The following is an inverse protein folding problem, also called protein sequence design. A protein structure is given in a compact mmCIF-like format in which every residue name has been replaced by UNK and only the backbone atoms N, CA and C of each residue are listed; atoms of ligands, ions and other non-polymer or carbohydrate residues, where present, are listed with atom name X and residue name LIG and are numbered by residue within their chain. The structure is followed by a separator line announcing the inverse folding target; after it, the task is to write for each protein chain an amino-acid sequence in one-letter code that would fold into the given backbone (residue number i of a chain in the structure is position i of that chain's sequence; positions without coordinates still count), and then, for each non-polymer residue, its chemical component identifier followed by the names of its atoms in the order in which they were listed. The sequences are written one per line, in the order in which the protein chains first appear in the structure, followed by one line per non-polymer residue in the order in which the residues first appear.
data_IF_373241077068
#
_entry.id   IF_373241077068
#
_cell.length_a   1.000
_cell.length_b   1.000
_cell.length_c   1.000
_cell.angle_alpha   90.00
_cell.angle_beta   90.00
_cell.angle_gamma   90.00
#
_symmetry.space_group_name_H-M   'P 1'
#
loop_
_entity.id
_entity.type
_entity.pdbx_description
1 polymer ?
#
# COMPACT_ATOMS: atom_id res chain seq x y z
N UNK A 1 1.65 22.57 -0.56
CA UNK A 1 1.16 21.19 -1.24
C UNK A 1 -0.17 21.83 -1.82
N UNK A 2 -0.39 21.05 -3.13
CA UNK A 2 -1.33 21.33 -4.03
C UNK A 2 -2.38 20.64 -3.49
N UNK A 3 -4.16 21.09 -3.28
CA UNK A 3 -5.58 20.22 -2.72
C UNK A 3 -5.14 19.02 -3.68
N UNK A 4 -5.24 17.70 -3.11
CA UNK A 4 -5.60 16.66 -3.92
C UNK A 4 -4.55 15.67 -4.02
N UNK A 5 -4.73 14.28 -4.49
CA UNK A 5 -3.44 13.22 -4.53
C UNK A 5 -2.62 13.36 -5.11
N UNK A 6 -1.35 12.68 -4.31
CA UNK A 6 0.03 12.43 -5.31
C UNK A 6 -0.54 10.70 -5.09
N UNK A 7 -0.45 10.33 -6.13
CA UNK A 7 -0.78 8.48 -6.24
C UNK A 7 0.92 7.95 -6.50
N UNK A 8 1.44 7.30 -5.44
CA UNK A 8 2.90 6.66 -5.75
C UNK A 8 2.53 5.17 -6.08
N UNK A 9 3.30 4.32 -7.11
CA UNK A 9 3.22 3.86 -7.48
C UNK A 9 5.16 3.16 -7.54
N UNK A 10 5.44 2.35 -6.55
CA UNK A 10 7.09 1.44 -6.67
C UNK A 10 6.68 0.54 -7.33
N UNK A 11 8.23 0.40 -8.68
CA UNK A 11 7.82 -0.68 -9.55
C UNK A 11 9.22 -1.00 -9.66
N UNK A 12 9.81 -2.53 -9.57
CA UNK A 12 10.85 -3.24 -10.14
C UNK A 12 10.37 -4.43 -10.55
N UNK A 13 11.15 -4.23 -11.86
CA UNK A 13 12.04 -5.38 -13.01
C UNK A 13 10.28 -6.01 -13.25
N UNK A 14 9.14 -5.28 -13.49
CA UNK A 14 7.45 -5.51 -13.48
C UNK A 14 6.94 -4.90 -14.47
N UNK A 15 7.40 -4.34 -15.26
CA UNK A 15 6.65 -3.52 -16.51
C UNK A 15 5.78 -3.90 -16.89
N UNK A 16 5.03 -5.06 -16.86
CA UNK A 16 4.03 -5.57 -17.46
C UNK A 16 2.67 -5.88 -16.46
N UNK A 17 3.15 -5.52 -15.47
CA UNK A 17 1.92 -5.36 -14.52
C UNK A 17 0.91 -4.08 -14.61
N UNK A 18 2.57 -3.10 -14.52
CA UNK A 18 2.11 -1.33 -14.48
C UNK A 18 1.24 -0.98 -14.99
N UNK A 19 1.11 -1.59 -16.64
CA UNK A 19 -0.63 -0.71 -17.55
C UNK A 19 -1.49 -0.53 -16.65
N UNK A 20 -2.32 -1.81 -15.90
CA UNK A 20 -3.14 -1.81 -15.21
C UNK A 20 -3.50 -1.33 -14.14
N UNK A 21 -2.34 -1.03 -13.35
CA UNK A 21 -2.39 -0.10 -12.35
C UNK A 21 -2.25 1.27 -12.65
N UNK A 22 -1.78 1.81 -13.39
CA UNK A 22 -1.96 3.25 -13.92
C UNK A 22 -3.40 3.07 -14.61
N UNK A 23 -4.02 2.60 -15.33
CA UNK A 23 -4.97 2.51 -15.67
C UNK A 23 -6.08 2.58 -14.46
N UNK A 24 -6.07 1.99 -13.45
CA UNK A 24 -7.02 2.42 -12.37
C UNK A 24 -6.99 3.94 -11.54
N UNK A 25 -5.73 4.28 -12.03
CA UNK A 25 -5.60 5.31 -10.73
C UNK A 25 -6.10 6.35 -12.09
N UNK A 26 -5.88 6.25 -13.24
CA UNK A 26 -6.13 7.01 -14.23
C UNK A 26 -8.18 7.08 -14.40
N UNK A 27 -8.54 6.21 -13.99
CA UNK A 27 -10.00 5.58 -14.26
C UNK A 27 -10.30 6.57 -13.05
N UNK A 28 -9.98 7.39 -11.83
CA UNK A 28 -10.90 7.64 -10.90
C UNK A 28 -11.74 9.05 -10.73
N UNK A 29 -12.49 9.33 -10.58
CA UNK A 29 -14.06 10.17 -10.77
C UNK A 29 -13.36 11.42 -9.99
N UNK A 30 -12.10 11.29 -9.18
CA UNK A 30 -11.51 12.15 -8.77
C UNK A 30 -9.70 12.34 -9.26
N UNK A 31 -9.62 12.90 -10.45
CA UNK A 31 -8.56 12.76 -10.73
C UNK A 31 -7.32 13.26 -9.58
N UNK A 32 -6.28 12.31 -9.57
CA UNK A 32 -4.89 12.69 -8.84
C UNK A 32 -4.23 13.85 -9.90
N UNK A 33 -3.47 14.78 -8.67
CA UNK A 33 -2.94 15.92 -9.13
C UNK A 33 -1.54 15.24 -9.65
N UNK A 34 -1.22 14.03 -9.49
CA UNK A 34 -0.03 13.44 -9.82
C UNK A 34 0.04 12.41 -9.64
N UNK A 35 0.07 10.96 -10.67
CA UNK A 35 1.33 9.88 -10.72
C UNK A 35 2.61 9.85 -10.49
N UNK A 36 2.81 9.35 -9.70
CA UNK A 36 4.37 9.33 -9.34
C UNK A 36 4.86 7.74 -9.17
N UNK A 37 5.63 7.43 -10.46
CA UNK A 37 5.99 5.74 -10.93
C UNK A 37 7.44 5.67 -10.27
N UNK A 38 7.99 5.15 -9.17
CA UNK A 38 9.41 4.94 -8.85
C UNK A 38 9.92 4.12 -9.37
N UNK A 39 10.43 3.79 -10.08
CA UNK A 39 11.34 2.39 -10.64
C UNK A 39 12.78 2.48 -9.93
N UNK A 40 12.76 0.93 -9.31
CA UNK A 40 13.98 0.82 -8.56
C UNK A 40 14.65 -0.41 -9.28
N UNK A 41 14.35 -0.79 -10.39
CA UNK A 41 15.24 -1.17 -11.34
C UNK A 41 15.16 -0.53 -12.96
N UNK A 42 14.81 -1.76 -14.13
CA UNK A 42 14.74 -1.18 -15.17
C UNK A 42 13.23 -1.44 -16.21
N UNK A 43 12.83 -1.03 -16.47
CA UNK A 43 11.77 -0.83 -17.87
C UNK A 43 10.67 0.11 -17.34
N UNK A 44 10.42 0.55 -16.25
CA UNK A 44 9.35 1.27 -15.80
C UNK A 44 9.11 1.97 -16.94
N UNK A 45 9.88 2.87 -17.40
CA UNK A 45 9.35 4.31 -19.43
C UNK A 45 8.85 3.44 -19.96
N UNK A 46 9.24 1.91 -20.39
CA UNK A 46 8.64 1.09 -21.75
C UNK A 46 7.18 0.98 -20.99
N UNK A 47 7.12 0.65 -20.17
CA UNK A 47 5.22 0.19 -19.76
C UNK A 47 4.59 1.77 -19.70
N UNK A 48 5.24 2.88 -19.97
CA UNK A 48 3.96 3.91 -19.65
C UNK A 48 3.36 3.98 -21.41
N UNK A 49 3.54 3.20 -22.42
CA UNK A 49 3.27 3.28 -23.64
C UNK A 49 2.51 4.93 -24.32
N UNK A 50 3.37 6.02 -23.81
CA UNK A 50 3.64 7.75 -24.31
C UNK A 50 2.54 7.98 -23.17
N UNK A 51 2.14 7.79 -22.11
CA UNK A 51 1.53 8.69 -20.91
C UNK A 51 2.67 9.03 -20.06
N UNK A 52 3.69 9.73 -20.83
CA UNK A 52 4.52 10.63 -20.21
C UNK A 52 4.26 11.71 -19.82
N UNK A 53 3.28 12.43 -20.07
CA UNK A 53 2.29 13.95 -19.61
C UNK A 53 1.51 13.50 -18.20
N UNK A 54 1.46 12.80 -18.14
CA UNK A 54 0.34 12.33 -17.13
C UNK A 54 1.29 11.61 -15.81
N UNK A 55 2.33 10.79 -16.17
CA UNK A 55 2.35 10.16 -15.23
C UNK A 55 4.34 10.76 -15.11
N UNK A 56 5.14 10.74 -13.81
CA UNK A 56 5.87 11.46 -13.08
C UNK A 56 6.79 9.65 -13.02
N UNK A 57 8.11 9.57 -13.60
CA UNK A 57 9.46 8.65 -13.51
C UNK A 57 10.54 9.15 -12.38
N UNK A 58 10.40 8.28 -11.24
CA UNK A 58 12.13 8.52 -10.74
C UNK A 58 12.70 7.24 -10.66
N UNK A 59 13.82 7.40 -10.87
CA UNK A 59 14.66 6.50 -10.27
C UNK A 59 15.26 6.06 -8.93
N UNK A 60 15.09 5.18 -8.46
CA UNK A 60 15.04 4.73 -7.07
C UNK A 60 16.88 4.56 -6.70
N UNK A 61 17.50 4.04 -7.69
CA UNK A 61 18.85 3.46 -8.00
C UNK A 61 19.01 2.38 -7.18
N UNK A 62 17.83 1.52 -7.88
CA UNK A 62 18.15 0.01 -7.00
C UNK A 62 18.39 -0.21 -5.27
N UNK A 63 17.55 0.84 -4.73
CA UNK A 63 17.63 1.08 -3.09
C UNK A 63 16.40 0.75 -2.49
N UNK A 64 15.63 -0.39 -3.31
CA UNK A 64 14.72 -1.15 -2.44
C UNK A 64 13.50 -0.62 -2.47
N UNK A 65 11.84 -1.23 -2.23
CA UNK A 65 11.18 -0.73 -1.86
C UNK A 65 10.69 0.44 -1.00
N UNK A 66 11.26 0.29 0.06
CA UNK A 66 10.88 1.02 1.08
C UNK A 66 11.64 2.20 0.68
N UNK A 67 12.82 2.75 -0.02
CA UNK A 67 13.51 3.86 -0.02
C UNK A 67 12.82 4.38 -1.59
N UNK A 68 12.04 3.65 -2.86
CA UNK A 68 11.05 4.03 -3.55
C UNK A 68 10.13 4.58 -3.04
N UNK A 69 9.61 3.98 -2.00
CA UNK A 69 8.26 4.58 -1.17
C UNK A 69 8.97 6.26 -0.31
N UNK A 70 9.63 6.23 -0.09
CA UNK A 70 10.11 7.43 0.78
C UNK A 70 10.63 8.38 -0.77
N UNK A 71 11.19 7.99 -1.49
CA UNK A 71 11.76 8.96 -2.79
C UNK A 71 9.61 9.60 -3.57
N UNK A 72 9.06 8.50 -3.61
CA UNK A 72 7.63 9.34 -3.77
C UNK A 72 6.85 10.31 -3.27
N UNK A 73 7.18 9.76 -2.02
CA UNK A 73 6.30 10.76 -0.56
C UNK A 73 7.11 12.05 -0.81
N UNK A 74 8.62 11.88 -0.94
CA UNK A 74 9.53 13.01 -0.66
C UNK A 74 9.34 14.43 -1.84
N UNK A 75 8.98 13.49 -3.02
CA UNK A 75 8.87 14.18 -4.23
C UNK A 75 7.30 14.84 -3.96
N UNK A 76 6.22 14.22 -3.94
CA UNK A 76 4.69 14.49 -4.04
C UNK A 76 4.58 15.72 -3.24
N UNK A 77 3.54 16.35 -4.40
CA UNK A 77 3.04 17.99 -4.51
C UNK A 77 1.60 18.00 -4.24
N UNK A 78 0.63 16.94 -3.98
CA UNK A 78 -0.18 17.22 -2.76
C UNK A 78 -0.41 16.63 -1.89
N UNK A 79 -1.92 17.45 -1.10
CA UNK A 79 -1.78 17.24 0.44
C UNK A 79 -1.95 15.99 1.03
N UNK A 80 -2.22 15.07 0.11
CA UNK A 80 -2.62 13.62 0.57
C UNK A 80 -1.99 12.56 -0.51
N UNK A 81 -1.13 11.80 0.02
CA UNK A 81 -0.85 10.47 -0.54
C UNK A 81 -1.74 9.38 -0.83
N UNK A 82 -1.75 8.28 -1.83
CA UNK A 82 -2.31 7.37 -1.56
C UNK A 82 -1.03 6.24 -2.57
N UNK A 83 -0.88 5.21 -2.24
CA UNK A 83 -0.11 3.90 -2.87
C UNK A 83 -1.12 2.73 -3.47
N UNK A 84 -0.21 2.78 -4.20
CA UNK A 84 -0.78 1.30 -4.98
C UNK A 84 0.64 0.59 -5.81
N UNK A 85 0.20 -1.02 -5.18
CA UNK A 85 1.60 -1.29 -5.76
C UNK A 85 1.36 -2.07 -7.80
N UNK A 86 2.39 -2.23 -8.10
CA UNK A 86 2.82 -2.49 -9.60
C UNK A 86 2.08 -3.64 -10.17
N UNK A 87 1.62 -4.76 -9.37
CA UNK A 87 0.91 -5.59 -9.80
C UNK A 87 -0.16 -5.98 -8.85
N UNK A 88 -0.81 -4.70 -8.36
CA UNK A 88 -2.47 -4.74 -7.88
C UNK A 88 -3.16 -3.85 -8.95
N UNK A 89 -4.44 -3.28 -8.66
CA UNK A 89 -5.76 -2.15 -9.26
C UNK A 89 -6.35 -1.85 -8.21
N UNK A 90 -7.12 -0.52 -8.47
CA UNK A 90 -7.64 -0.44 -7.81
C UNK A 90 -9.25 -0.99 -8.82
N UNK A 91 -9.84 -1.26 -7.84
CA UNK A 91 -11.59 -1.48 -8.41
C UNK A 91 -12.87 -0.29 -8.50
N UNK A 92 -12.39 0.03 -7.20
CA UNK A 92 -13.42 1.20 -7.17
C UNK A 92 -13.09 2.55 -7.86
N UNK A 93 -13.64 3.30 -8.67
CA UNK A 93 -13.26 4.89 -9.63
C UNK A 93 -13.45 5.75 -8.41
N UNK A 94 -14.22 5.40 -7.38
CA UNK A 94 -14.06 6.80 -6.75
C UNK A 94 -13.70 6.76 -5.45
N UNK A 95 -12.61 5.55 -5.03
CA UNK A 95 -11.81 5.51 -3.60
C UNK A 95 -11.65 7.06 -3.46
N UNK A 96 -11.07 7.61 -4.67
CA UNK A 96 -10.02 8.85 -4.43
C UNK A 96 -11.22 9.92 -3.68
N UNK A 97 -12.24 10.20 -4.52
CA UNK A 97 -13.25 10.98 -3.80
C UNK A 97 -13.86 10.96 -2.30
N UNK A 98 -14.04 9.43 -2.45
CA UNK A 98 -14.67 8.98 -1.03
C UNK A 98 -13.55 9.61 0.50
N UNK A 99 -12.26 8.96 0.17
CA UNK A 99 -10.98 9.47 0.78
C UNK A 99 -10.84 10.95 0.85
N UNK A 100 -11.08 11.71 0.09
CA UNK A 100 -11.33 13.19 0.46
C UNK A 100 -12.20 13.25 1.50
N UNK A 101 -13.42 13.05 1.10
CA UNK A 101 -14.32 13.56 1.54
C UNK A 101 -14.18 12.76 3.39
N UNK A 102 -13.50 12.33 3.80
CA UNK A 102 -13.31 11.35 4.61
C UNK A 102 -11.94 12.34 5.83
N UNK A 103 -11.08 12.87 4.59
CA UNK A 103 -9.95 13.80 5.00
C UNK A 103 -10.70 15.10 5.04
N UNK A 104 -11.95 15.77 4.69
CA UNK A 104 -12.48 16.98 4.67
C UNK A 104 -13.66 16.45 6.29
N UNK A 105 -13.62 15.53 6.55
CA UNK A 105 -14.72 15.21 8.15
C UNK A 105 -13.58 14.76 9.02
N UNK A 106 -12.10 15.29 8.95
CA UNK A 106 -10.69 15.33 10.01
C UNK A 106 -10.14 13.79 9.84
N UNK A 107 -10.46 13.12 9.14
CA UNK A 107 -9.17 12.19 8.64
C UNK A 107 -8.02 12.16 8.46
N UNK A 108 -7.03 11.48 9.25
CA UNK A 108 -6.07 10.94 9.04
C UNK A 108 -4.92 10.77 7.34
N UNK A 109 -5.70 9.14 8.13
CA UNK A 109 -5.85 7.86 7.43
C UNK A 109 -6.88 7.37 6.98
N UNK A 110 -7.12 6.93 6.12
CA UNK A 110 -8.24 6.40 4.98
C UNK A 110 -7.47 4.89 4.84
N UNK A 111 -8.03 3.66 4.92
CA UNK A 111 -8.16 2.32 4.14
C UNK A 111 -9.10 1.86 4.21
N UNK A 112 -9.49 1.20 2.91
CA UNK A 112 -10.51 0.34 2.46
C UNK A 112 -9.99 -1.33 2.24
N UNK A 113 -11.21 -1.85 2.37
CA UNK A 113 -11.00 -3.44 2.16
C UNK A 113 -10.46 -3.79 0.25
N UNK A 114 -10.22 -5.14 0.26
CA UNK A 114 -9.61 -5.56 -0.83
C UNK A 114 -9.96 -6.80 -1.41
N UNK A 115 -9.87 -7.41 -2.54
CA UNK A 115 -10.40 -9.03 -2.71
C UNK A 115 -8.75 -9.73 -3.23
N UNK A 116 -7.96 -10.52 -3.10
CA UNK A 116 -6.93 -11.14 -3.62
C UNK A 116 -7.86 -11.84 -4.38
N UNK A 117 -7.04 -11.67 -5.71
CA UNK A 117 -6.96 -12.13 -6.61
C UNK A 117 -6.33 -13.33 -7.16
N UNK A 118 -6.31 -14.74 -7.25
CA UNK A 118 -5.14 -15.36 -7.49
C UNK A 118 -5.10 -16.13 -8.85
N UNK A 119 -3.95 -15.88 -9.51
CA UNK A 119 -3.56 -16.07 -10.81
C UNK A 119 -3.38 -17.31 -11.06
N UNK A 120 -3.66 -18.40 -9.84
CA UNK A 120 -3.31 -20.16 -10.01
C UNK A 120 -4.47 -20.98 -10.05
N UNK A 121 -5.79 -20.24 -10.10
CA UNK A 121 -7.31 -20.60 -10.10
C UNK A 121 -7.98 -20.64 -8.23
N UNK A 122 -6.91 -20.38 -7.83
CA UNK A 122 -7.68 -20.35 -6.34
C UNK A 122 -8.94 -19.13 -6.46
N UNK A 123 -10.12 -19.56 -5.21
CA UNK A 123 -10.85 -18.77 -5.37
C UNK A 123 -10.71 -17.39 -4.91
N UNK A 124 -11.04 -16.37 -5.46
CA UNK A 124 -10.90 -14.90 -5.00
C UNK A 124 -11.16 -14.76 -3.32
N UNK A 125 -10.48 -14.34 -2.58
CA UNK A 125 -10.85 -14.03 -1.14
C UNK A 125 -10.93 -12.57 -0.72
N UNK A 126 -12.34 -12.44 -0.09
CA UNK A 126 -12.33 -10.93 0.41
C UNK A 126 -11.45 -10.53 1.74
N UNK A 127 -10.70 -9.61 1.30
CA UNK A 127 -9.87 -9.22 2.78
C UNK A 127 -10.59 -8.25 3.47
N UNK A 128 -11.33 -8.44 4.40
CA UNK A 128 -12.26 -6.79 4.97
C UNK A 128 -11.84 -7.09 6.44
N UNK A 129 -10.73 -6.14 6.25
CA UNK A 129 -10.54 -5.74 8.28
C UNK A 129 -10.85 -4.69 8.94
N UNK A 130 -11.69 -4.18 10.04
CA UNK A 130 -11.07 -2.85 10.42
C UNK A 130 -10.00 -3.51 11.11
N UNK A 131 -9.23 -2.18 11.33
CA UNK A 131 -8.07 -1.68 12.36
C UNK A 131 -8.28 -0.54 12.72
N UNK A 132 -7.79 -0.43 14.44
CA UNK A 132 -7.11 0.54 15.29
C UNK A 132 -5.56 -0.21 15.74
N UNK A 133 -5.89 1.33 17.17
CA UNK A 133 -3.72 0.87 17.45
C UNK A 133 -3.82 -0.17 18.13
N UNK A 134 -5.18 -0.85 19.05
CA UNK A 134 -5.04 -2.34 19.28
C UNK A 134 -5.28 -3.37 18.43
N UNK A 135 -5.60 -3.39 17.62
CA UNK A 135 -5.49 -4.70 17.01
C UNK A 135 -4.35 -4.40 15.66
N UNK A 136 -3.60 -3.12 15.52
CA UNK A 136 -2.86 -2.98 14.88
C UNK A 136 -1.36 -3.55 15.72
N UNK A 137 -1.54 -3.76 16.89
CA UNK A 137 -0.37 -4.55 17.68
C UNK A 137 -0.26 -5.66 17.72
N UNK A 138 -1.60 -6.16 17.06
CA UNK A 138 -1.63 -7.62 16.81
C UNK A 138 -1.28 -8.55 15.40
N UNK A 139 -2.04 -7.76 14.25
CA UNK A 139 -2.08 -7.88 12.98
C UNK A 139 -1.99 -6.67 12.41
N UNK A 140 -1.04 -6.91 11.11
CA UNK A 140 -1.34 -6.19 10.06
C UNK A 140 -2.65 -6.50 8.94
N UNK A 141 -3.35 -5.55 9.61
CA UNK A 141 -5.09 -5.58 8.87
C UNK A 141 -5.16 -4.76 7.30
N UNK A 142 -4.01 -3.77 7.41
CA UNK A 142 -4.41 -2.91 6.08
C UNK A 142 -3.73 -2.95 5.12
N UNK A 143 -4.21 -3.06 3.81
CA UNK A 143 -3.57 -3.09 2.44
C UNK A 143 -3.16 -2.14 2.10
N UNK A 144 -1.67 -1.92 1.59
CA UNK A 144 -0.75 -0.73 1.14
C UNK A 144 -1.77 -0.17 -0.27
N UNK A 145 -1.85 -1.22 -1.12
CA UNK A 145 -2.99 -0.39 -2.25
C UNK A 145 -3.85 -0.05 -1.88
N UNK A 146 -4.88 0.02 -0.75
CA UNK A 146 -5.57 0.80 0.02
C UNK A 146 -5.99 1.37 1.02
N UNK A 147 -4.51 2.65 0.69
CA UNK A 147 -4.20 3.33 2.17
C UNK A 147 -4.64 4.61 0.98
N UNK A 148 -4.73 5.95 1.85
CA UNK A 148 -4.53 7.06 1.61
C UNK A 148 -4.25 8.18 3.11
N UNK A 149 -3.70 9.05 2.76
CA UNK A 149 -3.41 9.47 3.94
C UNK A 149 -2.76 11.10 3.78
N UNK A 150 -2.81 12.03 4.93
CA UNK A 150 -2.22 12.85 4.83
C UNK A 150 -0.85 13.38 4.90
N UNK A 151 -0.29 13.79 3.77
CA UNK A 151 1.17 13.83 3.44
C UNK A 151 1.68 14.42 5.07
N UNK A 152 1.43 15.30 5.32
CA UNK A 152 1.99 16.19 6.29
C UNK A 152 2.08 15.23 8.07
N UNK A 153 1.67 13.91 7.64
CA UNK A 153 2.17 12.84 8.65
C UNK A 153 3.34 12.82 8.88
N UNK A 154 4.55 12.92 7.74
CA UNK A 154 5.04 12.75 7.78
C UNK A 154 6.59 13.81 8.28
N UNK A 155 5.24 15.04 8.25
CA UNK A 155 6.05 16.16 9.46
C UNK A 155 6.31 16.02 10.67
N UNK A 156 5.15 14.73 11.09
CA UNK A 156 5.33 14.57 12.53
C UNK A 156 6.10 13.20 13.03
N UNK A 157 5.75 12.33 11.95
CA UNK A 157 6.40 11.00 12.28
C UNK A 157 7.48 10.24 11.39
N UNK A 158 8.13 11.42 10.51
CA UNK A 158 9.29 11.09 9.84
C UNK A 158 8.68 10.15 8.55
N UNK A 159 10.16 9.77 7.58
CA UNK A 159 9.58 8.67 6.72
C UNK A 159 9.31 7.44 7.75
N UNK A 160 9.09 6.40 6.46
CA UNK A 160 8.88 5.03 6.70
C UNK A 160 10.57 4.59 6.75
N UNK A 161 9.97 3.67 7.96
CA UNK A 161 11.85 3.08 7.94
C UNK A 161 12.54 2.06 7.23
N UNK A 162 14.15 2.71 6.43
CA UNK A 162 14.56 1.49 5.49
C UNK A 162 14.85 0.51 6.13
N UNK A 163 15.22 0.32 7.33
CA UNK A 163 15.96 -0.72 8.09
C UNK A 163 15.09 -1.27 8.19
N UNK A 164 13.54 -1.92 8.08
CA UNK A 164 12.76 -2.34 7.71
C UNK A 164 12.64 -2.70 6.12
N UNK A 165 12.95 -3.63 5.86
CA UNK A 165 12.82 -4.02 4.24
C UNK A 165 11.11 -4.67 4.42
N UNK A 166 10.86 -5.20 5.06
CA UNK A 166 9.25 -6.29 5.43
C UNK A 166 9.07 -5.41 6.57
N UNK A 167 7.25 -5.71 5.98
CA UNK A 167 6.53 -5.02 7.51
C UNK A 167 6.47 -3.15 7.84
N UNK A 168 7.95 -2.23 6.87
CA UNK A 168 7.32 -1.09 6.62
C UNK A 168 6.16 -0.43 7.11
N UNK A 169 5.41 -1.03 6.42
CA UNK A 169 3.71 -0.85 6.15
C UNK A 169 3.32 -0.47 7.40
N UNK A 170 3.80 -2.06 7.96
CA UNK A 170 2.96 -2.13 9.49
C UNK A 170 3.26 -1.33 10.19
N UNK A 171 4.75 -0.80 10.21
CA UNK A 171 5.55 -0.18 11.02
C UNK A 171 5.24 1.57 11.15
N UNK A 172 4.72 1.94 9.92
CA UNK A 172 4.01 3.44 9.23
C UNK A 172 2.32 3.08 10.36
N UNK A 173 1.70 2.26 9.54
CA UNK A 173 0.57 2.24 10.35
C UNK A 173 0.34 2.07 12.23
N UNK A 174 1.46 2.21 12.39
CA UNK A 174 1.27 1.65 13.94
C UNK A 174 2.13 3.25 14.83
N UNK A 175 2.75 3.47 13.96
CA UNK A 175 3.47 4.95 14.08
C UNK A 175 2.34 5.86 13.79
N UNK A 176 1.18 6.16 13.03
CA UNK A 176 0.00 6.29 12.63
C UNK A 176 -0.87 6.60 13.94
N UNK A 177 -1.33 5.50 14.09
CA UNK A 177 -2.38 4.72 15.31
C UNK A 177 -1.84 5.26 16.36
N UNK A 178 -0.43 5.46 16.74
CA UNK A 178 -0.37 5.71 18.60
C UNK A 178 -0.12 6.91 18.62
N UNK A 179 0.00 7.70 17.50
CA UNK A 179 0.28 9.21 17.40
C UNK A 179 -1.43 9.99 17.61
N UNK A 180 -2.06 9.13 17.67
CA UNK A 180 -3.60 9.44 17.94
C UNK A 180 -4.48 10.44 16.94
N UNK A 181 -3.55 10.07 15.57
CA UNK A 181 -3.98 10.49 14.27
C UNK A 181 -5.81 9.65 14.05
N UNK A 182 -6.82 10.17 13.23
CA UNK A 182 -8.20 9.27 13.08
C UNK A 182 -7.64 9.06 11.93
N UNK A 183 -8.10 7.53 11.88
CA UNK A 183 -7.87 6.09 10.98
C UNK A 183 -9.83 6.19 10.86
N UNK A 184 -9.71 5.98 9.27
CA UNK A 184 -11.16 5.93 8.65
C UNK A 184 -11.10 4.77 7.99
N UNK A 185 -11.95 3.95 8.10
CA UNK A 185 -12.16 2.53 7.13
C UNK A 185 -13.27 2.50 6.49
N UNK A 186 -12.74 2.54 4.62
CA UNK A 186 -14.04 2.70 3.85
C UNK A 186 -14.25 1.22 3.81
N UNK A 187 -15.11 0.74 4.20
CA UNK A 187 -15.94 -0.49 4.34
C UNK A 187 -16.50 -1.02 2.91
N UNK A 188 -15.69 -1.08 1.74
CA UNK A 188 -15.70 -1.34 0.63
C UNK A 188 -14.16 -2.15 -0.42
N UNK A 189 -14.66 -2.86 -1.18
CA UNK A 189 -13.49 -3.41 -2.13
C UNK A 189 -13.26 -2.33 -2.95
N UNK A 190 -12.09 -1.11 -2.40
CA UNK A 190 -11.49 -0.73 -3.35
C UNK A 190 -9.89 -1.30 -4.11
N UNK A 191 -9.75 -1.81 -3.73
CA UNK A 191 -8.33 -2.97 -4.43
C UNK A 191 -8.67 -4.54 -4.70
N UNK A 192 -8.26 -4.89 -5.85
CA UNK A 192 -7.47 -5.94 -5.91
C UNK A 192 -6.30 -6.22 -5.79
N UNK A 193 -5.76 -7.00 -5.03
CA UNK A 193 -4.52 -7.58 -4.78
C UNK A 193 -3.81 -8.46 -5.85
N UNK A 194 -3.15 -8.77 -6.82
CA UNK A 194 -2.36 -9.94 -7.27
C UNK A 194 -1.70 -10.87 -6.47
N UNK A 195 -2.48 -12.12 -6.49
CA UNK A 195 -1.35 -12.89 -5.68
C UNK A 195 -0.99 -14.25 -7.01
N UNK A 196 -0.04 -14.31 -6.65
CA UNK A 196 0.96 -14.80 -7.48
C UNK A 196 2.53 -15.48 -7.02
N UNK A 197 3.56 -16.03 -7.65
CA UNK A 197 4.79 -16.64 -7.13
C UNK A 197 5.72 -15.39 -6.91
N UNK A 198 5.90 -14.35 -7.40
CA UNK A 198 6.90 -13.01 -7.02
C UNK A 198 6.32 -12.21 -6.07
N UNK A 199 5.32 -12.46 -5.24
CA UNK A 199 4.57 -11.15 -4.28
C UNK A 199 5.32 -11.82 -3.29
N UNK A 200 5.96 -10.74 -2.17
CA UNK A 200 6.51 -10.61 -1.15
C UNK A 200 5.92 -10.97 0.03
N UNK A 201 5.42 -11.73 0.23
CA UNK A 201 4.24 -12.22 0.82
C UNK A 201 4.33 -14.10 0.84
N UNK A 202 5.03 -14.86 -0.16
CA UNK A 202 5.50 -15.99 -0.17
C UNK A 202 5.89 -17.11 0.70
N UNK A 203 5.81 -18.18 0.65
CA UNK A 203 6.38 -19.27 1.21
C UNK A 203 8.00 -19.13 0.91
N UNK A 204 8.45 -18.94 0.20
CA UNK A 204 9.99 -18.83 -0.54
C UNK A 204 11.08 -17.70 0.61
N UNK A 205 10.43 -17.05 0.83
CA UNK A 205 10.54 -15.75 2.18
C UNK A 205 10.53 -16.02 3.17
N UNK A 206 9.93 -17.22 3.87
CA UNK A 206 9.61 -17.06 5.04
C UNK A 206 10.53 -17.46 6.46
N UNK A 207 12.17 -17.43 6.35
CA UNK A 207 13.16 -17.32 7.00
C UNK A 207 13.39 -15.71 7.41
N UNK A 208 13.07 -15.21 6.38
CA UNK A 208 13.74 -13.65 6.09
C UNK A 208 12.74 -12.87 6.63
N UNK A 209 11.26 -13.20 6.27
CA UNK A 209 10.17 -12.48 6.81
C UNK A 209 10.06 -12.94 8.19
N UNK A 210 10.41 -13.84 8.92
CA UNK A 210 10.52 -14.39 10.77
C UNK A 210 11.71 -13.49 11.30
N UNK A 211 12.64 -13.44 10.12
CA UNK A 211 13.47 -12.41 11.11
C UNK A 211 12.84 -10.60 11.37
N UNK A 212 12.21 -10.23 9.75
CA UNK A 212 12.19 -8.82 10.27
C UNK A 212 10.97 -8.77 10.69
N UNK A 213 10.11 -9.68 10.74
CA UNK A 213 8.76 -9.73 11.82
C UNK A 213 9.15 -9.60 13.07
N UNK A 214 10.33 -10.10 13.27
CA UNK A 214 10.87 -10.21 14.86
C UNK A 214 12.09 -8.64 15.42
N UNK A 215 12.06 -8.32 14.30
CA UNK A 215 12.84 -6.86 13.98
C UNK A 215 11.75 -5.68 14.37
N UNK A 216 11.13 -5.64 13.65
CA UNK A 216 9.74 -5.24 13.75
C UNK A 216 9.11 -4.84 15.52
N UNK A 217 8.66 -6.30 15.92
CA UNK A 217 8.41 -6.57 17.27
C UNK A 217 8.97 -6.08 18.28
N UNK A 218 10.16 -6.48 18.32
CA UNK A 218 11.09 -5.20 18.87
C UNK A 218 11.35 -4.05 18.98
N UNK A 219 11.21 -3.31 18.08
CA UNK A 219 11.28 -2.26 17.22
C UNK A 219 10.03 -1.12 17.87
N UNK A 220 8.85 -2.13 18.31
CA UNK A 220 7.63 -1.44 18.99
C UNK A 220 7.23 -2.23 20.66
N UNK A 221 8.09 -2.77 21.07
CA UNK A 221 7.96 -3.65 22.34
C UNK A 221 6.77 -4.60 22.13
N UNK A 222 6.57 -5.01 20.88
CA UNK A 222 5.22 -5.96 21.08
C UNK A 222 5.92 -7.72 21.34
N UNK A 223 5.08 -8.30 21.91
CA UNK A 223 5.42 -9.86 22.04
C UNK A 223 5.18 -10.41 20.57
N UNK A 224 6.13 -11.70 20.71
CA UNK A 224 5.89 -12.77 19.69
C UNK A 224 4.81 -12.52 18.56
N UNK A 225 5.20 -12.43 17.55
CA UNK A 225 3.74 -12.44 16.59
C UNK A 225 3.82 -13.72 15.48
N UNK A 226 2.36 -13.78 15.02
CA UNK A 226 2.40 -14.56 14.56
C UNK A 226 2.58 -14.25 12.86
N UNK A 227 3.45 -15.00 12.21
CA UNK A 227 3.41 -14.90 11.04
C UNK A 227 2.68 -15.51 10.11
N UNK A 228 1.39 -14.63 9.35
CA UNK A 228 0.53 -14.79 8.06
C UNK A 228 1.46 -15.28 7.03
N UNK A 229 0.86 -15.97 6.11
CA UNK A 229 0.86 -15.74 4.20
C UNK A 229 -0.31 -15.45 4.37
N UNK A 230 -1.09 -15.30 2.30
CA UNK A 230 -1.63 -15.15 2.13
C UNK A 230 -2.49 -17.08 1.91
N UNK A 231 -2.12 -17.75 1.81
CA UNK A 231 -2.50 -19.62 2.11
C UNK A 231 -3.15 -19.35 3.42
N UNK A 232 -2.58 -18.61 4.53
CA UNK A 232 -2.81 -19.23 5.95
C UNK A 232 -4.06 -18.40 6.12
N UNK A 233 -4.55 -17.34 5.14
CA UNK A 233 -5.90 -16.23 5.35
C UNK A 233 -7.29 -17.34 4.41
N UNK A 234 -6.73 -18.05 3.51
CA UNK A 234 -7.60 -19.18 2.50
C UNK A 234 -8.27 -19.97 3.55
N UNK A 235 -7.22 -20.84 4.86
CA UNK A 235 -7.19 -21.70 5.26
C UNK A 235 -8.27 -21.01 6.82
N UNK A 236 -7.99 -20.05 7.12
CA UNK A 236 -8.78 -19.54 8.23
C UNK A 236 -9.96 -18.87 7.80
N UNK A 237 -10.98 -18.96 6.94
CA UNK A 237 -11.83 -18.60 6.62
C UNK A 237 -12.89 -18.88 7.73
N UNK A 238 -13.87 -17.84 8.11
CA UNK A 238 -15.07 -18.70 8.84
C UNK A 238 -16.00 -19.24 7.90
N UNK A 239 -16.13 -20.36 8.02
CA UNK A 239 -17.44 -21.12 7.37
C UNK A 239 -18.38 -20.43 6.94
N UNK A 240 -19.02 -19.77 5.50
CA UNK A 240 -20.04 -18.82 5.58
C UNK A 240 -20.91 -19.73 6.53
N UNK A 241 -22.23 -18.63 7.40
CA UNK A 241 -23.25 -18.63 7.47
C UNK A 241 -23.95 -19.71 6.57
#
# INVERSE_FOLDING_TARGET
MKPGFSVVIPTRNRPHFLPKAIDSVLAQSLPAVELIIVDDGVGAGAALNGRTESVKVLDNQERGPVPARNLGVATAQGQWIAFLDDDDWWTDPNYLSRAAALFDQGADLCFGDGTMIFSDGHPDLRYAFSADRRSLEQDNTILISAVSYRRSLHDRLGDFDEGLPYYWDWDWYLRVARSGAQLRHINSPVTAIRIHGQNMSGDSLEDERRSNLDAFARKHGLPPLRLKNHLSLLRERPSPP
#
